data_IF_143375191874
#
_entry.id   IF_143375191874
#
_cell.length_a   1.000
_cell.length_b   1.000
_cell.length_c   1.000
_cell.angle_alpha   90.00
_cell.angle_beta   90.00
_cell.angle_gamma   90.00
#
_symmetry.space_group_name_H-M   'P 1'
#
loop_
_entity.id
_entity.type
_entity.pdbx_description
1 polymer ?
#
# COMPACT_ATOMS: atom_id res chain seq x y z
N UNK A 1 33.48 54.29 36.36
CA UNK A 1 32.76 54.94 35.54
C UNK A 1 32.39 53.71 34.46
N UNK A 2 30.83 53.44 33.85
CA UNK A 2 29.85 52.79 33.45
C UNK A 2 30.19 52.95 31.58
N UNK A 3 29.60 51.53 31.63
CA UNK A 3 28.33 51.73 29.97
C UNK A 3 28.43 49.84 29.68
N UNK A 4 27.35 49.99 30.43
CA UNK A 4 26.53 48.58 29.62
C UNK A 4 25.90 49.20 28.42
N UNK A 5 25.45 47.98 26.84
CA UNK A 5 24.61 48.31 26.04
C UNK A 5 24.14 46.68 25.59
N UNK A 6 23.91 46.09 25.11
CA UNK A 6 22.86 44.95 24.53
C UNK A 6 22.68 45.49 23.11
N UNK A 7 22.52 43.46 22.59
CA UNK A 7 21.42 43.82 21.75
C UNK A 7 22.28 43.84 20.10
N UNK A 8 22.45 42.24 19.28
CA UNK A 8 21.31 41.60 18.91
C UNK A 8 21.96 41.65 17.56
N UNK A 9 22.10 40.33 16.70
CA UNK A 9 21.25 39.23 16.12
C UNK A 9 21.63 38.23 15.45
N UNK A 10 21.07 36.86 15.40
CA UNK A 10 20.68 36.40 14.48
C UNK A 10 21.88 35.75 13.51
N UNK A 11 21.90 34.53 13.17
CA UNK A 11 21.12 33.59 12.95
C UNK A 11 22.06 32.38 12.47
N UNK A 12 21.46 30.80 12.68
CA UNK A 12 21.35 29.86 11.58
C UNK A 12 22.19 28.55 11.72
N UNK A 13 22.55 28.00 12.94
CA UNK A 13 23.32 26.40 13.06
C UNK A 13 22.17 25.83 11.98
N UNK A 14 22.31 25.40 11.21
CA UNK A 14 21.13 24.68 10.25
C UNK A 14 21.32 23.13 10.96
N UNK A 15 20.77 22.93 11.92
CA UNK A 15 20.50 21.39 11.95
C UNK A 15 20.12 20.35 10.71
N UNK A 16 21.08 19.93 10.38
CA UNK A 16 20.93 19.36 9.29
C UNK A 16 20.63 17.77 9.84
N UNK A 17 20.87 17.47 10.97
CA UNK A 17 20.80 15.70 11.54
C UNK A 17 19.18 15.11 11.29
N UNK A 18 18.35 16.63 11.03
CA UNK A 18 16.67 15.29 11.88
C UNK A 18 16.37 15.43 10.29
N UNK A 19 16.78 15.57 9.13
CA UNK A 19 16.24 15.34 7.67
C UNK A 19 15.99 14.13 7.44
N UNK A 20 17.84 13.77 8.04
CA UNK A 20 17.79 12.67 6.55
C UNK A 20 17.71 11.31 7.70
N UNK A 21 17.37 11.33 8.97
CA UNK A 21 16.70 10.26 10.08
C UNK A 21 15.28 9.91 9.10
N UNK A 22 14.34 11.15 8.77
CA UNK A 22 13.52 10.64 8.34
C UNK A 22 13.11 9.84 7.12
N UNK A 23 13.75 10.70 6.22
CA UNK A 23 14.51 9.73 4.67
C UNK A 23 14.21 8.47 4.96
N UNK A 24 15.14 8.36 5.86
CA UNK A 24 15.64 6.59 5.90
C UNK A 24 15.21 6.00 6.67
N UNK A 25 13.93 6.45 7.49
CA UNK A 25 12.82 5.93 7.88
C UNK A 25 11.08 5.31 6.83
N UNK A 26 11.79 6.01 5.45
CA UNK A 26 10.41 5.50 4.32
C UNK A 26 11.52 4.67 3.25
N UNK A 27 12.54 5.11 3.88
CA UNK A 27 13.39 4.05 2.66
C UNK A 27 13.82 2.72 3.21
N UNK A 28 13.13 2.49 4.40
CA UNK A 28 13.15 1.32 5.10
C UNK A 28 12.03 0.30 4.70
N UNK A 29 10.93 1.08 4.22
CA UNK A 29 9.62 0.26 3.62
C UNK A 29 10.21 -0.23 2.61
N UNK A 30 11.32 0.32 1.56
CA UNK A 30 11.58 -0.16 0.29
C UNK A 30 12.36 -1.51 -0.23
N UNK A 31 12.87 -1.87 1.07
CA UNK A 31 14.09 -3.27 1.34
C UNK A 31 13.92 -3.43 1.81
N UNK A 32 12.25 -4.13 2.01
CA UNK A 32 12.05 -5.54 2.74
C UNK A 32 11.70 -6.49 1.55
N UNK A 33 13.22 -7.01 1.20
CA UNK A 33 12.73 -8.46 -0.12
C UNK A 33 13.18 -9.25 0.80
N UNK A 34 11.72 -9.86 0.93
CA UNK A 34 11.73 -11.15 0.99
C UNK A 34 11.86 -11.56 -0.29
N UNK A 35 12.27 -13.07 -0.14
CA UNK A 35 12.49 -13.66 -1.57
C UNK A 35 11.06 -14.12 -1.77
N UNK A 36 10.43 -13.39 -2.72
CA UNK A 36 9.45 -13.58 -3.19
C UNK A 36 9.35 -15.04 -4.39
N UNK A 37 8.88 -16.02 -4.16
CA UNK A 37 9.10 -17.12 -4.81
C UNK A 37 8.17 -17.07 -5.81
N UNK A 38 6.68 -17.19 -5.20
CA UNK A 38 5.70 -16.78 -6.19
C UNK A 38 5.04 -15.36 -6.34
N UNK A 39 4.73 -15.13 -7.10
CA UNK A 39 3.89 -13.55 -7.67
C UNK A 39 2.61 -13.97 -7.14
N UNK A 40 2.18 -12.44 -5.99
CA UNK A 40 0.80 -12.44 -5.73
C UNK A 40 -0.03 -11.74 -7.34
N UNK A 41 -1.10 -12.15 -7.98
CA UNK A 41 -1.46 -11.59 -9.07
C UNK A 41 -2.93 -11.36 -9.35
N UNK A 42 -3.64 -10.38 -9.78
CA UNK A 42 -5.05 -10.22 -10.19
C UNK A 42 -5.14 -9.91 -11.59
N UNK A 43 -6.51 -10.48 -12.16
CA UNK A 43 -6.96 -10.44 -13.05
C UNK A 43 -8.52 -9.90 -13.38
N UNK A 44 -8.46 -9.06 -13.91
CA UNK A 44 -9.94 -8.59 -14.47
C UNK A 44 -10.27 -8.67 -15.96
N UNK A 45 -10.69 -10.39 -16.20
CA UNK A 45 -11.33 -10.75 -17.48
C UNK A 45 -9.79 -11.64 -18.49
N UNK A 46 -9.12 -11.06 -19.29
CA UNK A 46 -7.58 -11.67 -20.01
C UNK A 46 -6.87 -10.61 -19.18
N UNK A 47 -6.93 -9.22 -18.50
CA UNK A 47 -6.10 -8.27 -18.61
C UNK A 47 -5.62 -9.30 -17.07
N UNK A 48 -4.27 -8.73 -16.83
CA UNK A 48 -3.57 -9.36 -15.20
C UNK A 48 -2.68 -8.36 -14.83
N UNK A 49 -1.86 -8.62 -13.81
CA UNK A 49 -0.96 -7.68 -13.23
C UNK A 49 -0.65 -8.18 -12.19
N UNK A 50 0.65 -7.98 -11.62
CA UNK A 50 0.84 -8.37 -10.40
C UNK A 50 1.04 -7.25 -9.18
N UNK A 51 0.60 -8.01 -8.13
CA UNK A 51 0.14 -7.21 -6.78
C UNK A 51 1.78 -7.23 -6.16
N UNK A 52 1.80 -5.73 -5.59
CA UNK A 52 3.03 -5.49 -4.84
C UNK A 52 2.87 -6.00 -3.55
N UNK A 53 3.59 -7.26 -2.73
CA UNK A 53 3.31 -6.94 -1.31
C UNK A 53 3.58 -6.06 -0.56
N UNK A 54 2.69 -6.00 0.95
CA UNK A 54 2.50 -4.76 1.75
C UNK A 54 1.50 -3.25 0.92
N UNK A 55 1.06 -3.39 -0.08
CA UNK A 55 0.34 -2.83 -0.69
C UNK A 55 -1.42 -2.86 -0.30
N UNK A 56 -2.13 -1.49 -0.76
CA UNK A 56 -3.43 -1.64 -0.72
C UNK A 56 -4.24 -1.59 -2.19
N UNK A 57 -5.05 -1.78 -2.18
CA UNK A 57 -6.02 -0.79 -3.19
C UNK A 57 -7.50 -0.58 -2.74
N UNK A 58 -7.65 0.51 -2.60
CA UNK A 58 -8.55 1.16 -1.68
C UNK A 58 -10.37 1.21 -2.92
N UNK A 59 -9.75 1.01 -4.09
CA UNK A 59 -11.01 1.28 -4.90
C UNK A 59 -10.17 0.74 -6.35
N UNK A 60 -11.53 0.09 -6.55
CA UNK A 60 -11.29 -0.78 -8.17
C UNK A 60 -11.93 0.33 -9.29
N UNK A 61 -12.51 1.61 -9.21
CA UNK A 61 -13.16 2.76 -9.46
C UNK A 61 -12.61 2.69 -11.19
N UNK A 62 -13.40 2.68 -12.16
CA UNK A 62 -13.39 2.76 -13.59
C UNK A 62 -11.88 1.84 -14.29
N UNK A 63 -11.84 0.35 -13.14
CA UNK A 63 -11.48 -0.79 -13.79
C UNK A 63 -12.38 -1.87 -14.24
N UNK A 64 -12.23 -2.27 -14.88
CA UNK A 64 -13.02 -4.17 -14.81
C UNK A 64 -13.41 -4.72 -13.78
N UNK A 65 -14.57 -5.42 -13.55
CA UNK A 65 -14.76 -6.22 -12.23
C UNK A 65 -12.96 -7.17 -11.67
N UNK A 66 -12.74 -7.63 -10.82
CA UNK A 66 -11.93 -8.57 -10.48
C UNK A 66 -12.36 -9.70 -10.83
N UNK A 67 -12.10 -10.65 -11.36
CA UNK A 67 -12.21 -12.31 -11.79
C UNK A 67 -11.64 -13.29 -11.35
N UNK A 68 -10.38 -13.01 -10.87
CA UNK A 68 -9.33 -13.58 -10.64
C UNK A 68 -8.40 -13.77 -9.45
N UNK A 69 -7.61 -13.98 -8.36
CA UNK A 69 -6.88 -13.83 -7.39
C UNK A 69 -5.99 -14.84 -7.13
N UNK A 70 -4.79 -15.01 -6.85
CA UNK A 70 -3.87 -15.65 -6.98
C UNK A 70 -2.96 -15.33 -5.93
N UNK A 71 -2.58 -15.59 -4.90
CA UNK A 71 -2.28 -15.18 -3.34
C UNK A 71 -0.61 -15.29 -3.47
N UNK A 72 -0.31 -15.98 -4.46
CA UNK A 72 1.41 -16.57 -4.03
C UNK A 72 1.88 -16.55 -2.94
N UNK A 73 2.53 -15.80 -2.27
CA UNK A 73 3.63 -16.07 -1.21
C UNK A 73 2.88 -14.99 -0.10
N UNK A 74 1.78 -14.02 -0.76
CA UNK A 74 0.96 -13.14 0.22
C UNK A 74 -0.44 -13.93 0.97
N UNK A 75 -0.84 -12.98 1.72
CA UNK A 75 -2.08 -13.06 2.20
C UNK A 75 -2.75 -11.77 1.63
N UNK A 76 -4.11 -12.21 0.74
CA UNK A 76 -5.21 -11.17 0.07
C UNK A 76 -5.82 -11.22 0.76
N UNK A 77 -6.14 -10.29 1.33
CA UNK A 77 -7.75 -9.69 1.95
C UNK A 77 -8.32 -8.95 1.02
N UNK A 78 -9.41 -9.34 0.66
CA UNK A 78 -10.56 -9.05 -0.16
C UNK A 78 -11.62 -8.59 0.46
N UNK A 79 -12.42 -7.61 -0.06
CA UNK A 79 -13.22 -6.82 0.53
C UNK A 79 -14.58 -6.69 -0.68
N UNK A 80 -15.34 -7.08 -0.49
CA UNK A 80 -17.01 -6.48 -1.60
C UNK A 80 -17.27 -5.36 -1.79
N UNK A 81 -16.82 -4.24 -0.58
CA UNK A 81 -17.13 -3.02 -0.71
C UNK A 81 -15.64 -1.78 -0.98
N UNK A 82 -15.47 -0.37 -1.09
CA UNK A 82 -14.22 0.43 -1.32
C UNK A 82 -14.52 0.82 0.04
N UNK A 83 -13.14 1.27 0.11
CA UNK A 83 -12.58 1.53 1.58
C UNK A 83 -12.50 0.39 2.18
N UNK A 84 -12.21 -1.07 2.11
CA UNK A 84 -12.11 -1.81 3.07
C UNK A 84 -13.39 -2.34 4.04
N UNK A 85 -14.52 -2.10 3.04
CA UNK A 85 -16.04 -2.48 3.74
C UNK A 85 -16.37 -3.81 3.10
N UNK A 86 -17.98 -4.16 3.87
CA UNK A 86 -18.38 -5.16 3.19
C UNK A 86 -18.40 -6.49 3.95
N UNK A 87 -18.46 -7.57 3.83
CA UNK A 87 -17.80 -9.11 3.55
C UNK A 87 -16.64 -9.04 3.05
N UNK A 88 -15.60 -9.79 4.03
CA UNK A 88 -14.29 -9.70 3.33
C UNK A 88 -13.97 -11.73 3.59
N UNK A 89 -12.99 -11.69 2.85
CA UNK A 89 -12.21 -13.23 2.99
C UNK A 89 -10.80 -12.94 2.66
N UNK A 90 -10.40 -13.50 2.91
CA UNK A 90 -8.49 -13.83 3.16
C UNK A 90 -8.63 -14.95 2.25
N UNK A 91 -7.76 -14.71 1.48
CA UNK A 91 -7.06 -16.10 0.15
C UNK A 91 -5.61 -15.90 1.07
N UNK A 92 -5.50 -17.30 1.36
CA UNK A 92 -3.90 -17.64 2.12
C UNK A 92 -3.02 -17.51 0.85
N UNK A 93 -1.85 -17.38 1.39
CA UNK A 93 -0.66 -18.18 0.57
C UNK A 93 -0.43 -19.41 -0.36
N UNK A 94 -0.39 -19.19 -1.64
CA UNK A 94 -0.85 -20.42 -2.59
C UNK A 94 -2.44 -20.71 -2.85
N UNK A 95 -3.09 -19.90 -2.49
CA UNK A 95 -4.06 -20.07 -2.98
C UNK A 95 -4.76 -19.60 -3.86
N UNK A 96 -6.09 -19.77 -4.69
CA UNK A 96 -6.50 -18.82 -6.10
C UNK A 96 -8.17 -18.98 -5.27
N UNK A 97 -8.48 -17.85 -5.53
CA UNK A 97 -9.96 -17.15 -5.40
C UNK A 97 -10.23 -16.76 -6.50
N UNK A 98 -11.87 -16.94 -7.03
CA UNK A 98 -12.33 -16.10 -7.91
C UNK A 98 -14.08 -15.26 -7.10
N UNK A 99 -13.85 -13.62 -7.09
CA UNK A 99 -14.63 -12.89 -6.33
C UNK A 99 -15.59 -13.18 -7.47
N UNK A 100 -16.71 -13.00 -6.49
CA UNK A 100 -18.19 -12.30 -7.52
C UNK A 100 -18.02 -10.69 -7.18
N UNK A 101 -17.47 -10.19 -5.88
CA UNK A 101 -17.61 -8.91 -5.97
C UNK A 101 -16.11 -8.81 -4.89
N UNK A 102 -15.76 -7.81 -5.66
CA UNK A 102 -14.09 -6.80 -5.42
C UNK A 102 -14.31 -5.60 -5.76
N UNK A 103 -14.41 -4.60 -4.28
CA UNK A 103 -14.64 -3.34 -3.80
C UNK A 103 -13.21 -2.86 -3.47
N UNK A 104 -12.28 -3.74 -2.46
CA UNK A 104 -10.87 -3.51 -2.60
C UNK A 104 -9.87 -4.57 -1.67
N UNK A 105 -8.94 -4.17 -1.83
CA UNK A 105 -7.84 -5.07 -1.22
C UNK A 105 -6.74 -4.87 -0.67
N UNK A 106 -6.00 -6.07 0.63
CA UNK A 106 -4.86 -5.72 0.97
C UNK A 106 -3.99 -6.61 0.95
N UNK A 107 -2.51 -6.58 -0.02
CA UNK A 107 -1.80 -7.34 0.30
C UNK A 107 -0.61 -7.76 1.38
N UNK A 108 -0.58 -8.48 1.97
CA UNK A 108 0.69 -8.22 2.96
C UNK A 108 1.10 -9.53 2.96
N UNK A 109 2.78 -9.34 3.40
CA UNK A 109 3.29 -10.68 3.69
C UNK A 109 2.86 -11.20 5.02
N UNK A 110 2.03 -10.52 5.98
CA UNK A 110 1.67 -10.81 7.74
C UNK A 110 0.31 -10.76 7.76
N UNK A 111 0.05 -11.67 8.80
CA UNK A 111 -1.79 -10.99 8.93
C UNK A 111 -2.03 -10.19 9.64
N UNK A 112 -2.86 -9.55 9.33
CA UNK A 112 -3.77 -8.52 9.85
C UNK A 112 -4.94 -8.49 10.46
N UNK A 113 -5.37 -7.27 11.33
CA UNK A 113 -6.73 -7.28 12.60
C UNK A 113 -7.14 -6.72 11.24
N UNK A 114 -8.61 -7.78 10.78
CA UNK A 114 -9.62 -6.98 10.48
C UNK A 114 -10.66 -6.29 10.71
N UNK A 115 -10.92 -6.16 11.78
CA UNK A 115 -11.42 -5.09 12.97
C UNK A 115 -11.34 -4.00 12.78
N UNK A 116 -9.30 -3.33 12.96
CA UNK A 116 -8.98 -2.42 12.85
C UNK A 116 -9.48 -1.97 11.61
N UNK A 117 -8.90 -2.83 10.53
CA UNK A 117 -8.91 -2.19 9.12
C UNK A 117 -10.47 -1.85 8.91
N UNK A 118 -11.54 -2.19 9.26
CA UNK A 118 -12.77 -1.91 8.66
C UNK A 118 -13.11 -0.78 9.48
N UNK A 119 -12.72 -1.00 11.22
CA UNK A 119 -13.26 0.20 12.04
C UNK A 119 -12.82 1.64 11.62
N UNK A 120 -11.25 1.60 11.10
CA UNK A 120 -10.76 2.44 10.60
C UNK A 120 -10.94 3.02 9.12
N UNK A 121 -11.46 2.63 8.18
CA UNK A 121 -11.22 2.42 7.03
C UNK A 121 -10.13 2.57 6.33
N UNK A 122 -9.08 1.90 6.61
CA UNK A 122 -8.30 2.56 6.47
C UNK A 122 -7.09 0.87 6.53
N UNK A 123 -5.98 1.02 5.37
CA UNK A 123 -5.13 -0.33 5.94
C UNK A 123 -4.12 0.00 6.93
N UNK A 124 -3.37 -1.21 7.36
CA UNK A 124 -2.24 -0.71 8.43
C UNK A 124 -1.13 0.95 7.96
N UNK A 125 -1.01 1.27 8.15
CA UNK A 125 0.38 2.78 8.51
C UNK A 125 1.51 2.32 7.36
N UNK A 126 2.00 1.04 7.36
CA UNK A 126 2.85 0.32 6.38
C UNK A 126 2.59 0.12 5.00
N UNK A 127 1.73 -0.38 4.78
CA UNK A 127 0.79 -0.47 3.71
C UNK A 127 0.27 0.65 3.11
N UNK A 128 1.11 0.87 1.63
CA UNK A 128 0.75 1.43 0.82
C UNK A 128 -0.70 1.37 0.15
N UNK A 129 -1.20 2.71 0.50
CA UNK A 129 -2.51 3.18 -0.53
C UNK A 129 -2.72 3.37 -1.54
N UNK A 130 -3.46 2.87 -2.50
CA UNK A 130 -3.83 3.49 -3.61
C UNK A 130 -5.07 3.05 -4.24
N UNK A 131 -5.81 3.62 -5.50
CA UNK A 131 -6.34 3.63 -5.96
C UNK A 131 -6.15 2.62 -6.99
N UNK A 132 -6.95 1.83 -7.80
CA UNK A 132 -6.73 0.74 -8.93
C UNK A 132 -5.79 1.59 -9.95
N UNK A 133 -6.65 2.58 -10.28
CA UNK A 133 -5.65 3.59 -11.69
C UNK A 133 -4.26 3.99 -11.25
N UNK A 134 -4.39 4.39 -10.02
CA UNK A 134 -2.55 4.86 -9.08
C UNK A 134 -2.12 3.63 -9.28
N UNK A 135 -2.41 2.59 -8.87
CA UNK A 135 -1.31 1.11 -9.04
C UNK A 135 -1.34 0.90 -10.10
N UNK A 136 -1.80 0.95 -10.95
CA UNK A 136 -1.90 0.30 -12.17
C UNK A 136 -0.78 1.25 -13.09
N UNK A 137 -1.11 2.83 -12.93
CA UNK A 137 0.05 3.75 -13.53
C UNK A 137 1.64 3.67 -12.24
N UNK A 138 1.47 3.26 -10.95
CA UNK A 138 2.97 2.86 -10.60
C UNK A 138 3.40 1.79 -10.98
N UNK A 139 3.03 0.49 -10.87
CA UNK A 139 3.42 -0.90 -10.76
C UNK A 139 3.13 -1.83 -12.21
N UNK A 140 2.39 -1.28 -13.05
CA UNK A 140 2.10 -1.48 -14.40
C UNK A 140 2.30 -0.66 -15.60
N UNK A 141 3.09 -1.04 -15.99
CA UNK A 141 4.09 -0.01 -17.28
C UNK A 141 3.62 -0.04 -18.48
N UNK A 142 2.45 -1.35 -18.40
CA UNK A 142 1.94 -2.12 -19.57
C UNK A 142 0.60 -1.42 -19.84
N UNK A 143 0.05 -0.79 -18.53
CA UNK A 143 -1.27 0.43 -18.73
C UNK A 143 -1.40 1.70 -19.44
N UNK A 144 -1.41 1.54 -20.46
CA UNK A 144 -1.44 2.99 -21.52
C UNK A 144 -2.63 2.34 -22.22
N UNK A 145 -4.10 3.08 -21.71
CA UNK A 145 -4.93 3.42 -22.45
C UNK A 145 -5.16 2.48 -23.11
N UNK A 146 -6.36 1.58 -23.27
CA UNK A 146 -7.45 0.95 -23.73
C UNK A 146 -8.34 1.43 -24.01
#
# INVERSE_FOLDING_TARGET
>A
MSAISHAGTDSGGIALNNVFSAAVKYLRGFFITREITRSTSIYHGEFCYDLVPDTSIRSFQNIKNVTMLKAGDCYVYVFEQQGYQGQYRIVKPGEVFRPEFCGSIIVSTKTLSISAVQADTAPPDWCWELSGPMYLWHFSPVYRYA
#
